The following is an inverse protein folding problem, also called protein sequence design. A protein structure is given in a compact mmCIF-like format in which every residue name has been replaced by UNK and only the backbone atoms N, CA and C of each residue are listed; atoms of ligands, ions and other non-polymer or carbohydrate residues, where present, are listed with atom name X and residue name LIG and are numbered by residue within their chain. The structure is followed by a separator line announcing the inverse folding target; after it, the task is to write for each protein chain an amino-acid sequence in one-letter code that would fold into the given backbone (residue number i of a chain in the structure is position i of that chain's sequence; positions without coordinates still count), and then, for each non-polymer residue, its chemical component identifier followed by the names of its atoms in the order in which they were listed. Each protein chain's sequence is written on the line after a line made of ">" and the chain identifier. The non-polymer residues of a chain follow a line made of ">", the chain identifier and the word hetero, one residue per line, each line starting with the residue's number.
data_IF_413744542414
#
_entry.id   IF_413744542414
#
_cell.length_a   1.000
_cell.length_b   1.000
_cell.length_c   1.000
_cell.angle_alpha   90.00
_cell.angle_beta   90.00
_cell.angle_gamma   90.00
#
_symmetry.space_group_name_H-M   'P 1'
#
loop_
_entity.id
_entity.type
_entity.pdbx_description
1 polymer ?
#
# COMPACT_ATOMS: atom_id res chain seq x y z
N UNK A 1 -5.33 -14.11 -18.26
CA UNK A 1 -4.82 -14.55 -16.36
C UNK A 1 -3.81 -13.49 -16.51
N UNK A 2 -4.35 -12.92 -15.12
CA UNK A 2 -3.36 -11.86 -14.71
C UNK A 2 -2.03 -12.13 -13.87
N UNK A 3 -1.28 -12.50 -14.12
CA UNK A 3 -0.19 -13.10 -12.80
C UNK A 3 -0.07 -11.91 -11.89
N UNK A 4 -0.82 -11.62 -11.35
CA UNK A 4 -0.65 -10.85 -9.84
C UNK A 4 0.61 -11.60 -8.69
N UNK A 5 1.67 -11.26 -9.62
CA UNK A 5 2.90 -11.57 -8.52
C UNK A 5 3.07 -10.36 -7.60
N UNK A 6 2.73 -10.60 -6.66
CA UNK A 6 2.96 -9.62 -4.90
C UNK A 6 4.54 -9.58 -4.96
N UNK A 7 5.25 -9.58 -5.63
CA UNK A 7 6.80 -9.00 -5.46
C UNK A 7 7.34 -8.28 -4.66
N UNK A 8 6.28 -7.72 -3.87
CA UNK A 8 6.89 -6.50 -2.68
C UNK A 8 7.37 -7.06 -1.30
N UNK A 9 7.33 -8.65 -1.40
CA UNK A 9 7.95 -9.70 -0.01
C UNK A 9 9.40 -10.44 -0.83
N UNK A 10 10.02 -9.45 -0.88
CA UNK A 10 11.76 -10.06 -1.14
C UNK A 10 12.28 -9.96 0.12
N UNK A 11 11.99 -11.16 0.96
CA UNK A 11 12.42 -11.72 1.99
C UNK A 11 12.87 -12.91 2.56
N UNK A 12 13.90 -13.16 2.43
CA UNK A 12 14.96 -14.74 3.18
C UNK A 12 13.83 -15.44 4.28
N UNK A 13 13.79 -16.36 4.29
CA UNK A 13 12.87 -17.58 5.27
C UNK A 13 12.74 -17.12 6.47
N UNK A 14 14.27 -16.66 6.76
CA UNK A 14 14.70 -16.58 8.12
C UNK A 14 13.96 -15.63 8.54
N UNK A 15 13.61 -14.27 7.87
CA UNK A 15 12.78 -12.92 7.95
C UNK A 15 11.51 -12.93 8.22
N UNK A 16 10.97 -14.06 7.89
CA UNK A 16 9.14 -14.06 7.78
C UNK A 16 9.33 -14.75 8.95
N UNK A 17 9.70 -15.49 9.25
CA UNK A 17 9.72 -16.32 10.69
C UNK A 17 10.09 -15.11 11.98
N UNK A 18 10.74 -14.37 11.99
CA UNK A 18 10.77 -13.38 12.85
C UNK A 18 9.95 -12.63 12.67
N UNK A 19 9.64 -11.82 11.41
CA UNK A 19 8.14 -11.34 11.69
C UNK A 19 6.76 -11.49 12.28
N UNK A 20 6.32 -12.98 11.82
CA UNK A 20 5.79 -13.82 12.69
C UNK A 20 5.54 -13.91 14.23
N UNK A 21 6.78 -13.85 14.90
CA UNK A 21 7.47 -13.98 15.78
C UNK A 21 7.21 -12.60 16.95
N UNK A 22 7.23 -11.23 15.80
CA UNK A 22 7.44 -10.28 16.33
C UNK A 22 5.58 -9.77 16.53
N UNK A 23 4.89 -10.50 15.12
CA UNK A 23 3.30 -10.43 15.63
C UNK A 23 2.83 -10.61 16.24
N UNK A 24 3.29 -11.81 16.73
CA UNK A 24 2.40 -12.50 17.67
C UNK A 24 2.91 -12.53 19.23
N UNK A 25 4.22 -11.73 19.66
CA UNK A 25 4.64 -10.87 20.71
C UNK A 25 3.88 -9.59 20.83
N UNK A 26 3.17 -9.01 20.16
CA UNK A 26 2.67 -7.98 20.10
C UNK A 26 0.94 -8.19 19.88
N UNK A 27 0.69 -9.30 19.69
CA UNK A 27 -0.61 -10.04 20.06
C UNK A 27 -1.43 -9.44 18.72
N UNK A 28 -0.91 -9.22 17.50
CA UNK A 28 -1.14 -8.53 16.17
C UNK A 28 -2.18 -10.07 15.56
N UNK A 29 -1.34 -11.50 15.86
CA UNK A 29 -2.02 -12.11 15.00
C UNK A 29 -2.17 -13.53 16.30
N UNK A 30 -2.83 -14.40 15.97
CA UNK A 30 -3.05 -15.75 16.88
C UNK A 30 -2.85 -16.91 16.04
N UNK A 31 -2.61 -17.99 16.38
CA UNK A 31 -2.50 -19.22 15.86
C UNK A 31 -4.49 -19.78 16.24
N UNK A 32 -4.53 -20.16 14.31
CA UNK A 32 -6.14 -20.71 14.42
C UNK A 32 -5.94 -21.92 14.65
N UNK A 33 -4.82 -22.85 14.13
CA UNK A 33 -5.14 -24.21 14.04
C UNK A 33 -3.46 -24.75 13.17
N UNK A 34 -2.84 -26.21 13.75
CA UNK A 34 -2.14 -26.56 13.68
C UNK A 34 -2.35 -27.62 12.68
N UNK A 35 -2.04 -27.79 11.42
CA UNK A 35 -2.78 -28.84 10.35
C UNK A 35 -1.05 -29.84 10.14
N UNK A 36 -1.36 -31.08 10.49
CA UNK A 36 -0.08 -32.67 10.58
C UNK A 36 -0.66 -33.02 9.44
N UNK A 37 -0.91 -33.00 7.94
CA UNK A 37 -1.15 -33.80 7.03
C UNK A 37 0.16 -35.06 6.99
N UNK A 38 -0.59 -36.41 6.79
CA UNK A 38 0.31 -37.67 6.86
C UNK A 38 1.22 -37.35 5.38
N UNK A 39 3.13 -37.28 5.75
CA UNK A 39 4.06 -37.20 4.87
C UNK A 39 4.43 -35.84 4.32
N UNK A 40 3.80 -34.54 4.97
CA UNK A 40 4.25 -33.09 4.79
C UNK A 40 4.34 -32.66 5.98
N UNK A 41 5.18 -31.69 6.03
CA UNK A 41 5.75 -30.45 6.67
C UNK A 41 4.23 -29.97 7.71
N UNK A 42 4.88 -29.96 8.97
CA UNK A 42 3.55 -28.70 10.05
C UNK A 42 3.34 -28.30 9.34
N UNK A 43 1.84 -27.27 9.26
CA UNK A 43 1.22 -26.08 8.44
C UNK A 43 0.83 -25.64 9.73
N UNK A 44 0.83 -24.61 10.45
CA UNK A 44 0.73 -23.40 11.36
C UNK A 44 -0.30 -22.69 10.54
N UNK A 45 -1.56 -22.20 10.66
CA UNK A 45 -2.20 -21.46 10.01
C UNK A 45 -2.70 -20.07 11.37
N UNK A 46 -2.45 -18.44 10.79
CA UNK A 46 -2.42 -17.64 12.11
C UNK A 46 -3.57 -17.12 11.68
N UNK A 47 -4.20 -16.18 12.17
CA UNK A 47 -5.36 -15.33 12.24
C UNK A 47 -5.27 -14.16 12.98
N UNK A 48 -6.11 -12.43 11.97
CA UNK A 48 -5.27 -12.03 12.55
C UNK A 48 -6.34 -11.46 13.88
N UNK A 49 -5.87 -10.96 14.99
CA UNK A 49 -6.79 -10.04 16.65
C UNK A 49 -7.32 -9.09 16.03
N UNK A 50 -8.05 -8.69 16.73
CA UNK A 50 -9.04 -7.05 16.26
C UNK A 50 -7.59 -6.12 16.73
N UNK A 51 -7.20 -6.37 17.49
CA UNK A 51 -5.73 -5.30 17.45
C UNK A 51 -5.01 -5.34 16.42
N UNK A 52 -4.66 -6.50 15.88
CA UNK A 52 -4.07 -6.81 14.93
C UNK A 52 -4.81 -6.15 13.40
N UNK A 53 -5.86 -6.67 13.26
CA UNK A 53 -6.72 -5.90 12.33
C UNK A 53 -6.96 -4.36 12.39
N UNK A 54 -6.77 -3.60 13.71
CA UNK A 54 -6.84 -1.95 13.83
C UNK A 54 -5.52 -1.68 13.14
N UNK A 55 -4.78 -2.40 13.80
CA UNK A 55 -3.10 -1.95 13.14
C UNK A 55 -2.64 -2.25 12.50
N UNK A 56 -3.37 -3.23 11.23
CA UNK A 56 -3.26 -3.43 9.70
C UNK A 56 -3.87 -2.02 9.17
N UNK A 57 -5.13 -1.63 9.67
CA UNK A 57 -5.95 -0.59 8.88
C UNK A 57 -5.53 0.93 8.93
N UNK A 58 -4.74 1.32 10.65
CA UNK A 58 -4.34 2.13 10.43
C UNK A 58 -2.32 2.44 9.73
N UNK A 59 -1.87 1.57 9.78
CA UNK A 59 -0.99 1.17 8.55
C UNK A 59 -0.99 1.75 7.08
N UNK A 60 -1.98 1.31 6.26
CA UNK A 60 -2.77 1.06 5.29
C UNK A 60 -2.95 2.37 5.17
N UNK A 61 -4.07 2.87 6.06
CA UNK A 61 -4.66 3.98 5.94
C UNK A 61 -3.68 5.38 6.28
N UNK A 62 -2.56 5.21 6.83
CA UNK A 62 -1.50 6.41 6.73
C UNK A 62 -0.18 5.85 5.76
N UNK A 63 -0.04 4.88 4.71
CA UNK A 63 0.67 4.36 3.75
C UNK A 63 -0.06 5.10 2.53
N UNK A 64 -1.68 5.18 2.52
CA UNK A 64 -2.42 5.68 1.59
C UNK A 64 -2.20 7.42 1.77
N UNK A 65 -2.39 7.76 2.27
CA UNK A 65 -2.42 9.24 3.01
C UNK A 65 -0.81 9.69 2.45
N UNK A 66 -0.01 9.17 2.86
CA UNK A 66 1.16 9.92 2.86
C UNK A 66 2.31 9.43 1.72
N UNK A 67 3.01 10.67 0.88
CA UNK A 67 3.78 9.85 -0.28
C UNK A 67 4.90 10.04 0.21
N UNK A 68 5.43 8.34 -0.15
CA UNK A 68 7.18 7.99 0.25
C UNK A 68 7.90 7.73 -0.81
N UNK A 69 9.17 8.06 -0.57
CA UNK A 69 9.99 8.50 -1.58
C UNK A 69 9.88 6.73 -2.36
N UNK A 70 9.23 5.63 -1.09
CA UNK A 70 9.82 4.22 -1.47
C UNK A 70 8.19 3.68 -2.24
N UNK A 71 8.30 3.79 -3.03
CA UNK A 71 6.99 3.26 -4.02
C UNK A 71 6.01 2.16 -3.76
N UNK A 72 7.08 0.93 -3.31
CA UNK A 72 6.91 -0.24 -2.65
C UNK A 72 5.88 0.12 -1.82
N UNK A 73 6.12 0.62 -1.04
CA UNK A 73 4.72 0.89 0.54
C UNK A 73 3.53 1.52 0.04
N UNK A 74 3.57 2.35 -0.89
CA UNK A 74 2.02 2.84 -1.99
C UNK A 74 1.52 1.41 -2.51
N UNK A 75 2.17 0.78 -2.96
CA UNK A 75 1.78 -0.45 -3.97
C UNK A 75 0.99 -1.08 -2.77
N UNK A 76 2.31 -1.67 -1.63
CA UNK A 76 1.76 -2.65 -0.65
C UNK A 76 0.25 -2.22 -0.23
N UNK A 77 0.02 -0.70 0.14
CA UNK A 77 -1.25 -0.10 0.47
C UNK A 77 -2.49 -0.50 -0.47
N UNK A 78 -2.42 0.05 -1.39
CA UNK A 78 -3.06 -0.56 -2.95
C UNK A 78 -3.34 -2.20 -2.77
N UNK A 79 -2.68 -3.39 -2.61
CA UNK A 79 -2.95 -4.42 -2.08
C UNK A 79 -3.78 -4.70 -1.01
N UNK A 80 -4.10 -3.94 -0.09
CA UNK A 80 -5.02 -4.23 1.41
C UNK A 80 -5.63 -3.00 1.31
N UNK A 81 -5.85 -2.26 -0.03
CA UNK A 81 -7.55 -1.44 0.05
C UNK A 81 -8.67 -1.74 0.67
N UNK A 82 -8.83 -3.02 0.30
CA UNK A 82 -9.80 -4.08 0.71
C UNK A 82 -10.28 -4.08 2.60
N UNK A 83 -9.15 -3.75 3.21
CA UNK A 83 -9.25 -3.59 4.46
C UNK A 83 -9.85 -2.60 5.44
N UNK A 84 -9.97 -1.39 4.52
CA UNK A 84 -10.43 -0.59 5.09
C UNK A 84 -11.86 -0.29 4.62
N UNK A 85 -13.02 0.98 4.88
CA UNK A 85 -14.54 1.55 4.58
C UNK A 85 -13.48 1.89 3.62
N UNK A 86 -14.46 2.12 2.30
CA UNK A 86 -14.59 2.93 1.32
C UNK A 86 -14.37 4.54 1.40
N UNK A 87 -15.00 4.90 2.32
CA UNK A 87 -14.75 6.09 2.73
C UNK A 87 -13.61 6.50 3.19
N UNK A 88 -12.79 5.99 4.02
CA UNK A 88 -11.59 5.65 4.52
C UNK A 88 -10.43 5.79 3.30
N UNK A 89 -10.53 4.69 2.44
CA UNK A 89 -9.65 5.06 1.56
C UNK A 89 -9.92 6.21 0.43
N UNK A 90 -11.34 6.81 0.18
CA UNK A 90 -11.08 8.15 -0.36
C UNK A 90 -10.32 9.06 0.44
N UNK A 91 -11.11 9.54 1.61
CA UNK A 91 -10.28 10.48 2.28
C UNK A 91 -9.04 10.17 2.46
N UNK A 92 -8.21 9.05 2.24
CA UNK A 92 -7.04 9.12 2.52
C UNK A 92 -6.24 8.89 1.48
N UNK A 93 -7.02 8.57 -0.03
CA UNK A 93 -6.02 9.13 -1.42
C UNK A 93 -6.68 11.01 -1.62
N UNK A 94 -7.31 11.01 -1.04
CA UNK A 94 -7.85 12.64 -1.02
C UNK A 94 -6.91 13.63 -0.81
N UNK A 95 -6.21 13.38 0.64
CA UNK A 95 -5.47 13.92 1.35
C UNK A 95 -3.72 13.62 0.67
N UNK A 96 -3.38 12.38 0.31
CA UNK A 96 -2.50 11.72 -0.82
C UNK A 96 -2.16 13.14 -1.92
N UNK A 97 -3.36 12.97 -2.78
CA UNK A 97 -3.40 13.66 -4.01
C UNK A 97 -3.10 14.92 -3.51
N UNK A 98 -3.55 15.88 -2.81
CA UNK A 98 -3.11 17.35 -2.14
C UNK A 98 -2.06 17.40 -1.92
N UNK A 99 -1.26 16.27 -1.14
CA UNK A 99 0.17 16.44 -0.46
C UNK A 99 1.06 16.37 -2.05
N UNK A 100 0.79 15.45 -2.46
CA UNK A 100 1.61 15.29 -4.23
C UNK A 100 1.34 16.76 -5.05
N UNK A 101 0.50 17.42 -5.06
CA UNK A 101 0.21 18.82 -5.63
C UNK A 101 1.06 19.69 -4.74
N UNK A 102 0.68 19.75 -3.31
CA UNK A 102 1.94 20.63 -2.57
C UNK A 102 3.00 20.61 -3.07
N UNK A 103 3.85 19.38 -3.37
CA UNK A 103 5.61 18.82 -3.64
C UNK A 103 5.59 19.55 -4.72
N UNK A 104 5.12 18.88 -5.82
CA UNK A 104 4.86 19.60 -7.33
C UNK A 104 5.61 20.88 -7.33
N UNK A 105 4.08 22.04 -6.58
CA UNK A 105 4.07 23.03 -6.41
C UNK A 105 5.42 23.84 -5.86
N UNK A 106 6.03 23.28 -4.89
CA UNK A 106 6.79 23.58 -3.93
C UNK A 106 8.35 23.46 -4.57
N UNK A 107 8.51 22.53 -5.52
CA UNK A 107 9.51 21.70 -6.49
C UNK A 107 9.35 23.61 -7.40
N UNK A 108 8.44 23.44 -8.03
CA UNK A 108 7.99 24.76 -9.04
C UNK A 108 9.18 26.14 -8.66
N UNK A 109 7.96 26.27 -7.42
CA UNK A 109 8.82 27.37 -6.67
C UNK A 109 10.19 27.67 -6.44
N UNK A 110 10.51 26.68 -6.06
CA UNK A 110 11.86 26.69 -6.11
C UNK A 110 12.53 27.08 -7.03
N UNK A 111 12.93 25.97 -7.95
CA UNK A 111 13.16 26.04 -9.15
C UNK A 111 13.02 27.91 -10.04
N UNK A 112 12.27 28.27 -9.85
CA UNK A 112 11.71 29.87 -10.16
C UNK A 112 12.06 30.67 -9.38
N UNK A 113 12.78 30.14 -8.72
CA UNK A 113 13.56 31.31 -7.64
C UNK A 113 15.25 30.91 -7.48
N UNK A 114 15.34 29.94 -8.15
CA UNK A 114 16.60 29.38 -8.09
C UNK A 114 17.79 30.45 -9.67
N UNK A 115 19.03 30.63 -8.91
CA UNK A 115 19.82 31.31 -10.35
C UNK A 115 19.50 30.50 -11.65
N UNK A 116 19.87 30.77 -12.33
CA UNK A 116 20.13 30.21 -13.74
C UNK A 116 20.89 28.72 -14.01
N UNK A 117 20.62 27.84 -13.78
CA UNK A 117 21.30 26.61 -13.38
C UNK A 117 21.77 26.44 -14.71
N UNK A 118 22.61 25.50 -14.77
CA UNK A 118 22.77 24.56 -16.54
C UNK A 118 21.63 23.08 -16.40
N UNK A 119 20.86 23.08 -17.08
CA UNK A 119 19.26 21.97 -16.88
C UNK A 119 19.90 20.61 -16.70
N UNK A 120 21.50 20.31 -16.81
CA UNK A 120 21.94 18.68 -16.45
C UNK A 120 22.08 19.25 -14.45
N UNK A 121 21.94 20.26 -14.41
CA UNK A 121 21.75 20.01 -12.35
C UNK A 121 19.80 20.10 -12.08
N UNK A 122 19.12 20.21 -13.22
CA UNK A 122 17.70 20.11 -12.72
C UNK A 122 17.03 18.93 -13.14
N UNK A 123 17.61 17.87 -13.87
CA UNK A 123 16.92 16.87 -14.44
C UNK A 123 16.43 16.23 -13.33
N UNK A 124 17.35 15.78 -12.32
CA UNK A 124 16.52 15.20 -11.16
C UNK A 124 15.15 16.15 -10.66
N UNK A 125 14.90 17.02 -10.79
CA UNK A 125 13.62 17.94 -10.37
C UNK A 125 12.82 17.70 -11.31
N UNK A 126 13.23 17.66 -12.51
CA UNK A 126 12.30 17.51 -14.09
C UNK A 126 12.04 16.45 -13.35
N UNK A 127 12.31 15.24 -13.49
CA UNK A 127 11.97 13.70 -13.22
C UNK A 127 10.63 13.64 -11.80
N UNK A 128 11.25 14.44 -11.25
CA UNK A 128 10.60 14.41 -9.46
C UNK A 128 9.55 15.26 -9.94
N UNK A 129 9.47 15.77 -10.42
CA UNK A 129 8.12 16.37 -10.91
C UNK A 129 7.18 15.85 -11.96
N UNK A 130 7.41 14.66 -12.89
CA UNK A 130 7.28 14.36 -13.51
C UNK A 130 6.37 12.65 -12.99
N UNK A 131 7.42 12.23 -11.84
CA UNK A 131 6.83 11.05 -11.23
C UNK A 131 5.47 11.31 -10.33
N UNK A 132 5.93 12.56 -9.66
CA UNK A 132 4.55 12.98 -8.62
C UNK A 132 3.55 13.47 -9.36
N UNK A 133 3.54 14.66 -10.77
CA UNK A 133 1.89 13.78 -11.31
C UNK A 133 1.59 12.76 -12.18
N UNK A 134 2.54 11.98 -12.53
CA UNK A 134 1.55 10.58 -12.81
C UNK A 134 1.17 10.23 -11.67
N UNK A 135 1.78 10.13 -10.55
CA UNK A 135 1.25 9.56 -9.13
C UNK A 135 0.03 10.29 -8.87
N UNK A 136 0.09 11.47 -8.97
CA UNK A 136 -1.03 12.42 -8.28
C UNK A 136 -2.14 12.29 -9.66
N UNK A 137 -1.75 12.54 -10.70
CA UNK A 137 -3.36 12.10 -11.63
C UNK A 137 -3.79 10.53 -11.86
N UNK A 138 -3.11 9.31 -11.79
CA UNK A 138 -3.50 8.45 -11.08
C UNK A 138 -4.53 8.08 -10.07
N UNK A 139 -4.12 8.85 -9.00
CA UNK A 139 -4.99 9.17 -7.62
C UNK A 139 -6.28 9.62 -8.29
N UNK A 140 -5.84 10.91 -8.64
CA UNK A 140 -6.95 11.36 -9.21
C UNK A 140 -8.44 10.59 -10.02
N UNK A 141 -7.69 9.57 -10.88
CA UNK A 141 -8.50 8.67 -11.80
C UNK A 141 -9.23 7.78 -10.57
N UNK A 142 -8.61 7.32 -9.93
CA UNK A 142 -9.08 6.27 -8.89
C UNK A 142 -10.05 6.95 -8.02
N UNK A 143 -9.75 7.67 -7.17
CA UNK A 143 -10.40 8.55 -6.55
C UNK A 143 -11.99 8.95 -7.50
N UNK A 144 -12.23 9.18 -9.24
CA UNK A 144 -12.93 9.44 -9.73
C UNK A 144 -13.29 8.13 -9.75
N UNK A 145 -13.01 6.71 -9.93
CA UNK A 145 -13.55 5.11 -9.74
C UNK A 145 -14.51 5.36 -8.62
N UNK A 146 -13.97 5.66 -7.35
CA UNK A 146 -14.50 5.81 -6.46
C UNK A 146 -15.82 5.83 -6.21
N UNK A 147 -15.78 7.83 -6.43
CA UNK A 147 -16.79 8.69 -6.64
C UNK A 147 -17.72 7.86 -7.66
N UNK A 148 -17.75 7.10 -8.82
CA UNK A 148 -18.50 7.01 -9.71
C UNK A 148 -19.12 5.11 -9.54
N UNK A 149 -18.78 4.97 -8.25
CA UNK A 149 -19.14 3.70 -8.25
C UNK A 149 -18.75 2.24 -9.14
N UNK A 150 -17.46 2.48 -10.05
CA UNK A 150 -16.63 1.69 -10.93
C UNK A 150 -16.28 0.33 -10.07
N UNK A 151 -15.39 0.72 -8.67
CA UNK A 151 -15.13 -0.06 -7.82
C UNK A 151 -15.71 -0.53 -7.17
N UNK A 152 -16.21 -2.19 -7.28
CA UNK A 152 -17.09 -3.65 -6.53
C UNK A 152 -16.35 -3.32 -5.19
N UNK A 153 -17.15 -2.69 -3.77
CA UNK A 153 -16.35 -2.90 -2.70
C UNK A 153 -16.95 -3.94 -2.13
N UNK A 154 -16.30 -5.14 -2.13
CA UNK A 154 -16.42 -6.03 -0.56
C UNK A 154 -17.33 -5.32 1.10
N UNK A 155 -18.60 -6.03 0.86
CA UNK A 155 -19.02 -5.86 2.18
C UNK A 155 -18.17 -6.72 3.53
N UNK A 156 -17.57 -7.70 3.17
CA UNK A 156 -16.25 -8.24 3.74
C UNK A 156 -15.34 -8.54 3.20
N UNK A 157 -14.38 -8.27 3.74
CA UNK A 157 -12.50 -9.13 3.09
C UNK A 157 -13.16 -10.28 3.19
N UNK A 158 -13.73 -11.47 3.66
CA UNK A 158 -13.78 -12.55 3.96
C UNK A 158 -14.78 -12.91 2.66
N UNK A 159 -15.18 -12.38 1.85
CA UNK A 159 -16.01 -12.37 0.68
C UNK A 159 -15.39 -12.07 -0.61
N UNK A 160 -14.44 -11.85 -0.32
CA UNK A 160 -12.80 -12.28 -1.34
C UNK A 160 -12.81 -13.77 -1.60
N UNK A 161 -13.78 -14.01 -3.02
CA UNK A 161 -12.91 -15.39 -3.01
C UNK A 161 -10.79 -15.23 -4.14
N UNK A 162 -10.03 -15.91 -2.98
CA UNK A 162 -8.83 -15.21 -3.43
C UNK A 162 -8.85 -16.68 -4.56
N UNK A 163 -8.53 -16.71 -5.89
CA UNK A 163 -7.88 -18.29 -6.23
C UNK A 163 -7.06 -18.37 -5.22
N UNK A 164 -7.02 -19.62 -5.17
CA UNK A 164 -6.21 -20.50 -4.72
C UNK A 164 -4.85 -20.64 -5.93
N UNK A 165 -3.62 -20.34 -6.32
CA UNK A 165 -3.53 -20.61 -7.15
C UNK A 165 -1.90 -21.70 -6.40
N UNK A 166 -2.59 -23.02 -7.33
CA UNK A 166 -1.65 -24.36 -6.72
C UNK A 166 -0.54 -24.62 -7.33
#
# INVERSE_FOLDING_TARGET
>A
MIDTHKDFVTGLPRSMYHAVERLLRAELIEVVRTDRPRGRPERTVYGLTDAGRADLQERVRRLLEQPDPDATLFVAALSFLGCLPRSQVRSALDVRRTELGNRIDGTHAALATAPALPRLLLVEAEYEIARLTAERDWVAGLLADLDAGRLDWPADLRDLEVPTVN
#
